data_IF_630368340192
#
_entry.id   IF_630368340192
#
_cell.length_a   1.000
_cell.length_b   1.000
_cell.length_c   1.000
_cell.angle_alpha   90.00
_cell.angle_beta   90.00
_cell.angle_gamma   90.00
#
_symmetry.space_group_name_H-M   'P 1'
#
loop_
_entity.id
_entity.type
_entity.pdbx_description
1 polymer ?
#
# COMPACT_ATOMS: atom_id res chain seq x y z
N UNK A 1 -4.49 -24.25 35.15
CA UNK A 1 -5.41 -25.68 34.45
C UNK A 1 -6.28 -25.58 33.35
N UNK A 2 -5.86 -25.63 32.27
CA UNK A 2 -6.78 -25.78 31.08
C UNK A 2 -6.26 -26.57 30.14
N UNK A 3 -7.15 -27.76 30.01
CA UNK A 3 -6.95 -28.92 29.39
C UNK A 3 -6.99 -29.10 28.08
N UNK A 4 -6.11 -28.81 27.25
CA UNK A 4 -6.19 -29.09 25.43
C UNK A 4 -5.74 -30.26 25.43
N UNK A 5 -6.90 -30.85 25.00
CA UNK A 5 -7.10 -32.03 24.01
C UNK A 5 -6.48 -32.18 22.96
N UNK A 6 -5.43 -33.09 22.64
CA UNK A 6 -4.36 -33.37 21.61
C UNK A 6 -5.21 -34.36 20.51
N UNK A 7 -5.61 -33.81 19.34
CA UNK A 7 -5.96 -34.94 18.22
C UNK A 7 -4.65 -35.72 17.88
N UNK A 8 -4.84 -36.71 17.41
CA UNK A 8 -3.95 -37.57 16.86
C UNK A 8 -3.78 -37.51 15.25
N UNK A 9 -2.29 -37.17 15.12
CA UNK A 9 -2.15 -36.94 13.53
C UNK A 9 -2.22 -38.78 12.93
N UNK A 10 -2.71 -38.90 12.15
CA UNK A 10 -2.61 -40.43 11.51
C UNK A 10 -1.46 -39.93 10.20
N UNK A 11 -0.44 -40.21 10.18
CA UNK A 11 0.82 -40.32 9.01
C UNK A 11 0.01 -41.22 7.45
N UNK A 12 -0.11 -40.47 6.84
CA UNK A 12 -0.35 -41.46 5.43
C UNK A 12 0.96 -41.43 4.76
N UNK A 13 1.46 -42.98 4.98
CA UNK A 13 2.46 -43.32 4.00
C UNK A 13 1.84 -44.48 3.33
N UNK A 14 2.45 -44.86 2.49
CA UNK A 14 2.59 -45.75 1.64
C UNK A 14 1.43 -46.96 1.17
N UNK A 15 0.78 -47.10 0.60
CA UNK A 15 0.33 -48.43 -0.60
C UNK A 15 0.75 -47.28 -2.15
N UNK A 16 1.41 -47.50 -2.96
CA UNK A 16 1.68 -48.91 -3.45
C UNK A 16 1.25 -49.20 -5.22
N UNK A 17 2.13 -49.13 -6.09
CA UNK A 17 2.38 -49.60 -7.29
C UNK A 17 1.20 -50.65 -8.06
N UNK A 18 0.08 -50.47 -8.16
CA UNK A 18 -1.13 -51.21 -9.35
C UNK A 18 -1.00 -51.02 -10.46
N UNK A 19 -0.40 -51.41 -11.20
CA UNK A 19 -0.32 -51.58 -12.66
C UNK A 19 -1.39 -52.12 -13.05
N UNK A 20 -2.21 -51.01 -14.06
CA UNK A 20 -3.06 -51.58 -15.31
C UNK A 20 -4.59 -51.86 -15.10
N UNK A 21 -5.78 -51.24 -14.30
CA UNK A 21 -7.01 -51.38 -14.35
C UNK A 21 -7.48 -50.01 -15.36
N UNK A 22 -8.05 -50.34 -16.14
CA UNK A 22 -8.62 -49.14 -16.75
C UNK A 22 -10.10 -49.66 -16.03
N UNK A 23 -9.94 -48.68 -14.86
CA UNK A 23 -11.32 -47.93 -14.19
C UNK A 23 -12.11 -47.33 -15.42
N UNK A 24 -13.03 -48.11 -16.15
CA UNK A 24 -14.11 -47.26 -16.80
C UNK A 24 -14.79 -46.12 -15.38
N UNK A 25 -15.06 -45.31 -15.32
CA UNK A 25 -15.37 -44.58 -14.67
C UNK A 25 -17.33 -44.35 -15.34
N UNK A 26 -17.98 -44.11 -14.27
CA UNK A 26 -19.48 -44.14 -14.24
C UNK A 26 -19.79 -43.54 -15.66
N UNK A 27 -20.62 -43.78 -16.64
CA UNK A 27 -20.27 -43.24 -17.82
C UNK A 27 -21.23 -41.51 -17.86
N UNK A 28 -20.84 -40.51 -18.78
CA UNK A 28 -21.76 -39.75 -18.91
C UNK A 28 -22.62 -40.80 -19.86
N UNK A 29 -23.80 -40.86 -19.49
CA UNK A 29 -24.70 -41.69 -19.91
C UNK A 29 -25.80 -40.81 -21.53
N UNK A 30 -26.12 -41.89 -22.11
CA UNK A 30 -26.49 -41.14 -23.60
C UNK A 30 -27.76 -40.51 -23.82
N UNK A 31 -28.13 -39.83 -22.66
CA UNK A 31 -29.71 -39.11 -22.37
C UNK A 31 -29.68 -38.14 -22.02
N UNK A 32 -28.88 -36.86 -22.26
CA UNK A 32 -28.95 -35.53 -22.16
C UNK A 32 -27.46 -35.16 -22.97
N UNK A 33 -27.66 -33.87 -22.96
CA UNK A 33 -26.80 -32.94 -23.43
C UNK A 33 -25.20 -33.56 -22.82
N UNK A 34 -24.43 -34.43 -24.03
CA UNK A 34 -23.28 -35.17 -23.38
C UNK A 34 -22.02 -33.92 -22.99
N UNK A 35 -22.12 -32.56 -23.46
CA UNK A 35 -21.12 -32.22 -23.48
C UNK A 35 -21.22 -30.99 -21.82
N UNK A 36 -22.73 -30.87 -21.71
CA UNK A 36 -22.84 -30.69 -20.44
C UNK A 36 -22.43 -31.74 -19.13
N UNK A 37 -23.13 -32.89 -19.35
CA UNK A 37 -22.54 -33.79 -18.47
C UNK A 37 -21.00 -33.87 -18.30
N UNK A 38 -20.28 -33.77 -19.10
CA UNK A 38 -18.80 -34.12 -19.12
C UNK A 38 -18.39 -32.82 -18.68
N UNK A 39 -18.68 -31.65 -18.53
CA UNK A 39 -18.29 -30.45 -18.07
C UNK A 39 -17.68 -29.40 -19.10
N UNK A 40 -18.01 -30.06 -20.12
CA UNK A 40 -17.42 -29.41 -21.67
C UNK A 40 -18.38 -28.64 -22.39
N UNK A 41 -18.87 -27.61 -20.82
CA UNK A 41 -19.68 -26.25 -21.39
C UNK A 41 -18.66 -25.21 -21.17
N UNK A 42 -18.37 -24.25 -21.77
CA UNK A 42 -18.00 -23.03 -21.24
C UNK A 42 -18.81 -22.40 -20.06
N UNK A 43 -18.19 -21.53 -18.91
CA UNK A 43 -19.00 -21.19 -17.92
C UNK A 43 -19.59 -20.09 -18.38
N UNK A 44 -21.30 -19.61 -17.87
CA UNK A 44 -21.61 -18.82 -18.13
C UNK A 44 -21.33 -17.21 -17.81
N UNK A 45 -20.34 -17.29 -16.74
CA UNK A 45 -20.04 -15.80 -16.16
C UNK A 45 -18.27 -15.99 -16.69
N UNK A 46 -18.48 -14.65 -17.36
CA UNK A 46 -16.84 -14.31 -17.94
C UNK A 46 -15.82 -13.27 -17.01
N UNK A 47 -15.18 -13.41 -17.66
CA UNK A 47 -14.18 -12.23 -16.56
C UNK A 47 -14.54 -10.74 -16.38
N UNK A 48 -15.54 -10.38 -16.89
CA UNK A 48 -16.28 -9.23 -16.74
C UNK A 48 -17.01 -9.13 -15.79
N UNK A 49 -17.82 -10.38 -15.43
CA UNK A 49 -18.50 -10.71 -14.06
C UNK A 49 -17.29 -11.57 -12.73
N UNK A 50 -16.23 -11.34 -13.29
CA UNK A 50 -15.05 -11.66 -12.29
C UNK A 50 -14.64 -13.05 -12.20
N UNK A 51 -15.30 -13.79 -13.20
CA UNK A 51 -14.67 -15.20 -13.32
C UNK A 51 -13.40 -15.34 -14.06
N UNK A 52 -12.64 -16.13 -13.15
CA UNK A 52 -11.33 -16.32 -13.78
C UNK A 52 -11.15 -17.78 -14.31
N UNK A 53 -11.89 -18.55 -13.55
CA UNK A 53 -11.71 -20.04 -14.12
C UNK A 53 -12.47 -20.14 -15.11
N UNK A 54 -11.89 -20.08 -16.76
CA UNK A 54 -12.91 -19.97 -17.71
C UNK A 54 -12.64 -21.49 -18.99
N UNK A 55 -10.97 -21.64 -18.79
CA UNK A 55 -10.41 -22.46 -19.55
C UNK A 55 -10.01 -24.03 -19.03
N UNK A 56 -10.04 -24.16 -17.55
CA UNK A 56 -9.59 -25.07 -16.99
C UNK A 56 -8.47 -25.57 -17.37
N UNK A 57 -7.44 -24.65 -18.05
CA UNK A 57 -6.18 -24.75 -17.86
C UNK A 57 -5.40 -23.46 -16.73
N UNK A 58 -4.46 -24.23 -15.60
CA UNK A 58 -4.16 -23.66 -14.79
C UNK A 58 -3.00 -22.03 -15.10
N UNK A 59 -2.49 -21.97 -16.41
CA UNK A 59 -1.85 -21.01 -16.53
C UNK A 59 -2.62 -19.86 -17.38
N UNK A 60 -3.82 -20.45 -18.27
CA UNK A 60 -4.62 -19.88 -18.99
C UNK A 60 -5.82 -19.01 -18.02
N UNK A 61 -6.14 -19.83 -16.61
CA UNK A 61 -7.08 -19.17 -15.74
C UNK A 61 -5.95 -18.23 -14.78
N UNK A 62 -4.68 -18.94 -14.32
CA UNK A 62 -4.39 -17.90 -13.53
C UNK A 62 -4.13 -16.28 -14.39
N UNK A 63 -3.69 -16.47 -15.63
CA UNK A 63 -3.33 -14.85 -16.51
C UNK A 63 -4.98 -14.21 -16.42
N UNK A 64 -5.98 -14.70 -16.61
CA UNK A 64 -7.31 -14.35 -15.97
C UNK A 64 -7.87 -14.20 -14.76
N UNK A 65 -6.93 -14.29 -13.89
CA UNK A 65 -6.95 -14.15 -12.49
C UNK A 65 -6.48 -12.99 -12.41
N UNK A 66 -5.15 -12.30 -12.91
CA UNK A 66 -4.47 -11.62 -13.06
C UNK A 66 -5.38 -10.35 -14.00
N UNK A 67 -5.82 -10.58 -14.66
CA UNK A 67 -6.64 -9.68 -15.11
C UNK A 67 -7.75 -8.83 -13.95
N UNK A 68 -8.94 -9.72 -13.42
CA UNK A 68 -9.53 -10.01 -13.00
C UNK A 68 -9.21 -8.92 -11.56
N UNK A 69 -7.96 -9.70 -10.76
CA UNK A 69 -7.10 -8.90 -9.95
C UNK A 69 -7.16 -7.69 -10.24
N UNK A 70 -6.12 -7.29 -11.01
CA UNK A 70 -6.06 -6.05 -11.58
C UNK A 70 -7.33 -5.21 -11.70
N UNK A 71 -8.20 -5.37 -12.45
CA UNK A 71 -9.47 -4.83 -12.48
C UNK A 71 -10.15 -4.45 -11.12
N UNK A 72 -9.97 -5.33 -10.57
CA UNK A 72 -10.92 -4.76 -9.24
C UNK A 72 -10.04 -3.96 -8.18
N UNK A 73 -8.50 -3.93 -8.26
CA UNK A 73 -7.80 -3.25 -7.58
C UNK A 73 -7.72 -1.76 -8.39
N UNK A 74 -7.97 -1.60 -9.60
CA UNK A 74 -8.13 -0.45 -10.42
C UNK A 74 -9.33 0.35 -10.09
N UNK A 75 -10.58 -0.31 -9.75
CA UNK A 75 -11.98 -0.18 -9.24
C UNK A 75 -12.04 -0.07 -7.53
N UNK A 76 -11.58 -0.87 -7.19
CA UNK A 76 -11.51 -0.46 -5.78
C UNK A 76 -10.61 1.02 -5.38
N UNK A 77 -9.32 1.62 -6.50
CA UNK A 77 -8.59 2.45 -5.55
C UNK A 77 -8.85 3.57 -6.77
N UNK A 78 -9.87 4.01 -7.30
CA UNK A 78 -10.78 4.96 -8.12
C UNK A 78 -11.83 5.08 -7.16
N UNK A 79 -12.59 4.01 -6.33
CA UNK A 79 -14.04 4.23 -5.34
C UNK A 79 -13.38 4.82 -4.20
N UNK A 80 -12.08 4.20 -3.86
CA UNK A 80 -11.01 5.12 -2.60
C UNK A 80 -10.93 6.77 -2.90
N UNK A 81 -10.64 6.95 -4.29
CA UNK A 81 -10.14 8.43 -4.52
C UNK A 81 -12.08 9.16 -4.39
N UNK A 82 -12.78 8.50 -5.27
CA UNK A 82 -14.10 9.29 -5.08
C UNK A 82 -14.70 9.84 -3.51
N UNK A 83 -14.55 8.27 -3.24
CA UNK A 83 -15.13 8.61 -1.35
C UNK A 83 -13.87 9.27 -1.03
N UNK A 84 -12.86 10.04 -1.37
CA UNK A 84 -11.85 11.44 -0.55
C UNK A 84 -12.50 12.49 -1.32
N UNK A 85 -12.84 12.87 -2.05
CA UNK A 85 -13.33 13.60 -3.07
C UNK A 85 -14.74 14.06 -2.18
N UNK A 86 -15.48 12.91 -1.86
CA UNK A 86 -16.77 13.16 -1.56
C UNK A 86 -16.71 13.47 0.31
N UNK A 87 -15.73 12.99 0.48
CA UNK A 87 -15.29 14.00 1.76
C UNK A 87 -14.66 15.16 1.82
N UNK A 88 -14.37 15.47 0.89
CA UNK A 88 -13.73 17.06 0.31
C UNK A 88 -15.29 17.77 0.21
N UNK A 89 -15.75 17.33 -0.75
CA UNK A 89 -16.70 17.83 -0.94
C UNK A 89 -17.87 18.39 -0.05
N UNK A 90 -17.99 17.06 1.25
CA UNK A 90 -18.77 17.23 1.78
C UNK A 90 -17.99 18.44 2.94
N UNK A 91 -16.69 18.50 3.31
CA UNK A 91 -16.59 19.30 4.13
C UNK A 91 -16.17 20.74 3.50
N UNK A 92 -16.65 20.99 2.03
CA UNK A 92 -17.09 22.47 1.68
C UNK A 92 -17.93 22.84 1.47
N UNK A 93 -19.25 22.10 1.80
CA UNK A 93 -20.61 22.01 2.27
C UNK A 93 -21.10 22.60 0.49
N UNK A 94 -20.37 21.54 -0.47
CA UNK A 94 -21.31 21.45 -1.73
C UNK A 94 -22.47 20.55 -1.51
N UNK A 95 -23.32 21.20 -2.54
CA UNK A 95 -24.28 20.32 -2.37
C UNK A 95 -24.84 19.10 -3.37
N UNK A 96 -25.24 18.08 -2.99
CA UNK A 96 -25.77 17.21 -4.21
C UNK A 96 -24.59 16.66 -4.98
N UNK A 97 -23.39 16.36 -4.22
CA UNK A 97 -22.22 15.98 -4.37
C UNK A 97 -21.97 14.60 -5.23
N UNK A 98 -23.01 13.89 -4.17
CA UNK A 98 -23.12 12.45 -4.52
C UNK A 98 -23.76 12.15 -5.23
N UNK A 99 -24.42 12.99 -6.51
CA UNK A 99 -25.19 12.33 -7.85
C UNK A 99 -24.21 12.51 -8.61
N UNK A 100 -22.81 13.35 -8.63
CA UNK A 100 -22.01 14.16 -9.45
C UNK A 100 -21.36 13.19 -9.88
N UNK A 101 -20.95 13.17 -11.72
CA UNK A 101 -19.74 12.37 -11.94
C UNK A 101 -18.34 12.40 -11.53
N UNK A 102 -17.06 11.70 -11.46
CA UNK A 102 -16.16 12.06 -11.02
C UNK A 102 -15.74 13.13 -11.30
N UNK A 103 -15.92 13.63 -12.64
CA UNK A 103 -15.32 14.99 -13.43
C UNK A 103 -16.23 16.38 -12.95
N UNK A 104 -17.20 15.93 -12.87
CA UNK A 104 -18.02 17.00 -12.31
C UNK A 104 -18.04 17.35 -11.10
N UNK A 105 -17.67 16.47 -9.65
CA UNK A 105 -16.81 16.11 -8.35
C UNK A 105 -15.63 16.99 -7.91
N UNK A 106 -14.93 16.57 -9.18
CA UNK A 106 -13.43 17.31 -9.13
C UNK A 106 -13.74 18.38 -9.57
N UNK A 107 -13.97 18.47 -10.74
CA UNK A 107 -14.31 20.44 -10.99
C UNK A 107 -14.85 21.03 -9.41
N UNK A 108 -15.62 20.91 -8.80
CA UNK A 108 -16.94 21.38 -8.29
C UNK A 108 -15.91 21.03 -6.69
N UNK A 109 -15.35 19.90 -6.13
CA UNK A 109 -14.06 20.48 -5.19
C UNK A 109 -12.89 21.51 -5.39
N UNK A 110 -12.65 21.62 -6.75
CA UNK A 110 -12.02 22.16 -7.03
C UNK A 110 -11.93 23.45 -6.87
N UNK A 111 -13.16 24.34 -7.25
CA UNK A 111 -13.38 25.79 -7.21
C UNK A 111 -13.78 25.64 -5.66
N UNK A 112 -14.41 24.85 -5.23
CA UNK A 112 -14.58 24.93 -3.34
C UNK A 112 -13.69 25.66 -2.69
N UNK A 113 -12.40 24.60 -3.43
CA UNK A 113 -11.00 24.98 -2.18
C UNK A 113 -10.60 26.27 -2.66
N UNK A 114 -10.52 26.67 -4.23
CA UNK A 114 -9.96 27.55 -4.63
C UNK A 114 -10.49 29.19 -4.09
N UNK A 115 -11.76 29.00 -3.54
CA UNK A 115 -12.97 29.79 -3.12
C UNK A 115 -12.31 29.66 -1.91
N UNK A 116 -12.76 28.37 -0.70
CA UNK A 116 -12.05 28.87 0.70
C UNK A 116 -10.66 29.44 1.08
N UNK A 117 -9.72 28.94 -0.24
CA UNK A 117 -8.68 29.76 -0.06
C UNK A 117 -8.42 31.20 -0.68
N UNK A 118 -9.04 31.52 -1.53
CA UNK A 118 -9.07 32.86 -1.50
C UNK A 118 -10.03 33.86 -1.17
N UNK A 119 -10.78 33.40 -0.33
CA UNK A 119 -11.82 34.02 0.99
C UNK A 119 -10.59 33.90 2.63
N UNK A 120 -10.18 33.24 2.42
CA UNK A 120 -9.22 32.48 3.99
C UNK A 120 -7.76 33.17 4.11
N UNK A 121 -6.73 32.89 3.08
CA UNK A 121 -5.64 33.06 2.79
C UNK A 121 -5.38 34.43 2.23
N UNK A 122 -4.04 34.96 2.02
CA UNK A 122 -3.19 36.45 1.45
C UNK A 122 -2.12 35.16 0.95
N UNK A 123 -2.21 34.97 -0.42
CA UNK A 123 -1.14 34.44 -1.24
C UNK A 123 -1.74 32.76 -1.67
N UNK A 124 -2.38 32.35 -1.08
CA UNK A 124 -3.37 30.43 -1.16
C UNK A 124 -2.28 30.05 -0.35
N UNK A 125 -2.16 28.73 -0.39
CA UNK A 125 -1.75 27.53 0.17
C UNK A 125 -0.86 27.19 -0.50
N UNK A 126 0.71 26.53 0.35
CA UNK A 126 1.55 25.62 -0.43
C UNK A 126 1.45 24.39 0.52
N UNK A 127 1.22 22.97 -0.45
CA UNK A 127 1.48 21.97 0.04
C UNK A 127 2.82 21.12 -0.54
N UNK A 128 3.87 20.69 0.37
CA UNK A 128 4.81 20.07 0.07
C UNK A 128 4.63 18.92 0.79
N UNK A 129 4.73 17.61 0.02
CA UNK A 129 4.73 15.98 0.55
C UNK A 129 5.75 15.28 0.24
N UNK A 130 6.25 14.73 0.92
CA UNK A 130 7.52 13.21 0.67
C UNK A 130 6.52 12.44 -0.40
N UNK A 131 7.40 11.78 -1.46
CA UNK A 131 6.54 10.64 -1.76
C UNK A 131 6.03 9.42 -1.36
N UNK A 132 4.45 8.94 -1.35
CA UNK A 132 4.23 7.91 -0.93
C UNK A 132 4.67 6.54 -0.78
N UNK A 133 5.11 6.04 0.28
CA UNK A 133 5.60 4.92 -0.01
C UNK A 133 4.79 3.88 -0.23
N UNK A 134 5.12 2.80 -1.04
CA UNK A 134 4.19 1.07 -1.58
C UNK A 134 5.12 0.24 -1.43
N UNK A 135 4.69 -0.50 -0.48
CA UNK A 135 4.96 -1.81 -0.45
C UNK A 135 4.66 -3.30 -1.10
N UNK A 136 5.43 -3.77 -2.10
CA UNK A 136 4.77 -5.03 -2.57
C UNK A 136 5.01 -6.65 -1.40
N UNK A 137 3.73 -6.94 -1.26
CA UNK A 137 3.80 -8.29 -0.56
C UNK A 137 4.46 -9.48 -1.22
N UNK A 138 5.59 -10.01 -0.60
CA UNK A 138 6.81 -10.67 -1.74
C UNK A 138 6.28 -12.32 -1.67
N UNK A 139 5.99 -12.25 -0.73
CA UNK A 139 4.58 -13.90 -0.49
C UNK A 139 3.57 -13.99 -1.77
N UNK A 140 3.38 -12.77 -2.15
CA UNK A 140 1.76 -13.08 -3.34
C UNK A 140 2.72 -12.84 -4.50
N UNK A 141 3.31 -12.60 -4.37
CA UNK A 141 4.24 -12.86 -6.03
C UNK A 141 4.75 -14.08 -5.93
N UNK A 142 5.58 -15.15 -4.79
CA UNK A 142 5.70 -16.41 -4.86
C UNK A 142 4.65 -17.23 -5.43
N UNK A 143 3.58 -16.93 -4.16
CA UNK A 143 2.41 -17.34 -4.39
C UNK A 143 1.80 -17.77 -5.70
N UNK A 144 1.81 -16.23 -6.43
CA UNK A 144 1.43 -16.35 -7.60
C UNK A 144 2.23 -17.19 -9.21
N UNK A 145 3.41 -17.04 -9.06
CA UNK A 145 4.41 -18.10 -9.50
C UNK A 145 4.39 -19.18 -9.48
N UNK A 146 4.35 -20.30 -8.14
CA UNK A 146 3.68 -21.50 -8.05
C UNK A 146 2.41 -21.51 -9.09
N UNK A 147 1.35 -21.08 -8.55
CA UNK A 147 0.39 -20.95 -9.47
C UNK A 147 0.43 -20.98 -10.63
N UNK A 148 1.34 -20.80 -11.19
CA UNK A 148 1.37 -20.62 -12.50
C UNK A 148 2.47 -21.17 -13.67
N UNK A 149 3.41 -21.46 -12.94
CA UNK A 149 4.15 -22.45 -13.38
C UNK A 149 4.16 -23.61 -12.68
N UNK A 150 3.78 -24.91 -12.96
CA UNK A 150 3.31 -26.39 -12.81
C UNK A 150 4.67 -26.87 -12.61
N UNK A 151 5.49 -26.65 -13.29
CA UNK A 151 7.46 -26.71 -13.02
C UNK A 151 8.16 -26.72 -11.66
N UNK A 152 7.84 -25.28 -11.36
CA UNK A 152 8.50 -24.21 -10.70
C UNK A 152 8.09 -25.36 -9.15
N UNK A 153 9.21 -25.63 -8.32
CA UNK A 153 8.81 -26.18 -7.03
C UNK A 153 8.71 -24.77 -5.71
N UNK A 154 7.67 -24.84 -5.56
CA UNK A 154 7.22 -23.68 -4.46
C UNK A 154 7.97 -23.30 -3.58
N UNK A 155 9.33 -24.30 -3.11
CA UNK A 155 10.57 -23.88 -2.40
C UNK A 155 11.64 -23.41 -3.39
N UNK A 156 11.67 -23.19 -4.50
CA UNK A 156 13.15 -22.35 -5.59
C UNK A 156 12.52 -21.42 -5.95
N UNK A 157 11.27 -20.59 -5.68
CA UNK A 157 10.79 -19.51 -6.41
C UNK A 157 11.42 -18.33 -5.73
N UNK A 158 11.88 -17.94 -6.01
CA UNK A 158 12.86 -17.02 -5.37
C UNK A 158 12.61 -15.28 -5.92
N UNK A 159 11.63 -14.28 -5.30
CA UNK A 159 11.56 -12.92 -5.48
C UNK A 159 12.58 -12.40 -5.24
N UNK A 160 13.02 -11.07 -5.77
CA UNK A 160 13.65 -10.20 -5.52
C UNK A 160 13.78 -8.86 -5.21
N UNK A 161 13.66 -8.51 -4.05
CA UNK A 161 13.18 -6.88 -3.80
C UNK A 161 14.54 -5.59 -4.09
N UNK A 162 13.34 -4.84 -5.04
CA UNK A 162 15.17 -3.56 -6.03
C UNK A 162 15.05 -2.83 -4.95
N UNK A 163 14.36 -2.70 -3.88
CA UNK A 163 14.39 -1.15 -2.92
C UNK A 163 14.52 -1.39 -1.01
N UNK A 164 13.86 -1.17 -0.18
CA UNK A 164 14.24 -1.32 0.98
C UNK A 164 13.40 -2.79 1.22
N UNK A 165 14.21 -3.49 2.29
CA UNK A 165 13.01 -4.32 2.79
C UNK A 165 13.05 -4.31 4.29
N UNK A 166 11.71 -5.17 4.76
CA UNK A 166 11.18 -4.93 6.00
C UNK A 166 11.23 -6.21 6.92
N UNK A 167 11.98 -6.51 7.53
CA UNK A 167 12.35 -7.95 8.23
C UNK A 167 12.43 -7.87 9.33
N UNK A 168 11.68 -8.88 10.12
CA UNK A 168 12.14 -9.33 11.52
C UNK A 168 13.65 -9.17 12.65
N UNK A 169 13.55 -8.48 13.14
CA UNK A 169 14.89 -8.13 13.84
C UNK A 169 15.68 -9.83 14.12
N UNK A 170 15.04 -10.81 13.98
CA UNK A 170 16.11 -11.98 13.96
C UNK A 170 16.79 -12.01 12.38
N UNK A 171 16.23 -11.75 11.16
CA UNK A 171 16.77 -11.54 10.08
C UNK A 171 17.79 -10.28 9.74
N UNK A 172 17.41 -9.49 10.70
CA UNK A 172 18.42 -7.99 10.35
C UNK A 172 20.20 -8.77 10.93
N UNK A 173 20.41 -9.29 11.71
CA UNK A 173 21.76 -9.77 11.22
C UNK A 173 22.23 -10.32 10.10
N UNK A 174 21.91 -10.56 8.87
CA UNK A 174 22.06 -10.69 7.38
C UNK A 174 22.07 -9.53 6.88
N UNK A 175 21.34 -8.15 7.02
CA UNK A 175 21.41 -7.01 6.51
C UNK A 175 22.45 -6.42 6.56
N UNK A 176 23.14 -6.42 8.29
CA UNK A 176 24.31 -5.34 8.99
C UNK A 176 25.48 -6.26 8.29
N UNK A 177 25.92 -7.23 7.82
CA UNK A 177 26.87 -7.78 6.85
C UNK A 177 26.90 -7.04 5.83
N UNK A 178 26.43 -6.53 5.11
CA UNK A 178 26.50 -6.17 3.51
C UNK A 178 25.54 -4.50 3.26
N UNK A 179 24.84 -4.05 4.25
CA UNK A 179 24.29 -2.54 3.90
C UNK A 179 24.03 -1.78 4.75
N UNK A 180 22.77 -0.75 4.93
CA UNK A 180 22.38 -0.08 5.60
C UNK A 180 21.39 -0.50 6.08
N UNK A 181 21.34 -0.85 7.75
CA UNK A 181 20.45 -1.25 8.71
C UNK A 181 19.46 0.00 9.48
N UNK A 182 18.24 0.31 9.18
CA UNK A 182 17.91 1.06 9.96
C UNK A 182 16.42 0.69 11.01
N UNK A 183 16.26 0.89 12.46
CA UNK A 183 15.61 -0.32 13.04
C UNK A 183 14.71 0.76 13.51
N UNK A 184 13.56 0.66 13.50
CA UNK A 184 12.20 1.68 14.03
C UNK A 184 11.58 0.60 14.85
N UNK A 185 11.16 1.04 16.40
CA UNK A 185 10.55 0.24 17.73
C UNK A 185 10.00 1.53 18.08
N UNK A 186 8.53 1.05 18.86
CA UNK A 186 7.76 1.93 19.43
C UNK A 186 8.34 1.74 21.43
N UNK A 187 8.45 3.10 21.40
CA UNK A 187 8.99 3.01 22.96
C UNK A 187 7.45 2.84 23.89
N UNK A 188 7.76 2.42 24.63
CA UNK A 188 8.96 3.37 26.02
C UNK A 188 9.57 1.70 26.31
N UNK A 189 10.22 0.68 25.19
CA UNK A 189 10.24 -0.47 25.56
C UNK A 189 12.07 -0.54 25.48
N UNK A 190 12.28 0.85 24.89
CA UNK A 190 14.18 0.68 25.14
C UNK A 190 14.11 2.41 24.72
N UNK A 191 15.72 2.70 24.98
CA UNK A 191 16.59 3.54 25.01
C UNK A 191 16.71 4.33 23.50
N UNK A 192 15.63 5.37 22.68
CA UNK A 192 16.17 6.03 21.54
C UNK A 192 17.35 6.58 21.74
N UNK A 193 18.16 6.13 20.48
CA UNK A 193 19.65 7.01 20.41
C UNK A 193 19.61 7.93 18.79
N UNK A 194 18.11 7.78 18.45
CA UNK A 194 17.88 8.84 17.29
C UNK A 194 16.55 9.05 16.68
N UNK A 195 16.45 9.65 15.67
CA UNK A 195 14.97 10.13 15.63
C UNK A 195 13.81 9.73 16.09
N UNK A 196 13.06 10.61 16.95
CA UNK A 196 11.45 10.28 17.83
C UNK A 196 10.60 11.23 16.90
N UNK A 197 9.43 10.36 16.66
CA UNK A 197 8.16 10.98 15.84
C UNK A 197 7.11 10.29 17.41
N UNK A 198 7.06 11.55 18.27
CA UNK A 198 6.06 12.17 19.01
C UNK A 198 6.43 12.61 20.46
N UNK A 199 5.91 12.64 21.88
CA UNK A 199 6.53 13.23 22.91
C UNK A 199 7.69 12.75 23.51
N UNK A 200 8.77 13.58 24.11
CA UNK A 200 9.90 13.29 24.52
C UNK A 200 9.99 13.41 26.01
N UNK A 201 9.90 13.02 26.33
CA UNK A 201 10.26 13.01 28.22
C UNK A 201 11.42 12.90 28.26
N UNK A 202 11.57 14.17 29.05
CA UNK A 202 12.94 15.14 29.36
C UNK A 202 13.20 15.14 30.59
N UNK A 203 13.97 14.12 31.48
CA UNK A 203 14.02 14.22 33.04
C UNK A 203 14.87 14.91 33.31
N UNK A 204 15.97 15.70 32.64
CA UNK A 204 17.10 16.23 32.63
C UNK A 204 16.71 17.46 31.30
N UNK A 205 16.96 18.70 31.98
CA UNK A 205 17.08 20.02 30.34
C UNK A 205 17.65 19.77 29.63
N UNK A 206 17.04 19.34 28.15
CA UNK A 206 17.69 19.21 27.05
C UNK A 206 17.72 20.44 26.20
N UNK A 207 18.11 20.49 25.09
CA UNK A 207 17.59 21.00 23.70
C UNK A 207 16.25 20.96 23.06
N UNK A 208 15.39 21.34 23.14
CA UNK A 208 13.78 20.98 22.43
C UNK A 208 13.83 21.49 21.08
N UNK A 209 13.51 21.05 20.05
CA UNK A 209 13.06 21.81 18.95
C UNK A 209 11.83 21.73 18.25
N UNK A 210 11.17 21.78 19.19
CA UNK A 210 9.58 21.65 19.31
C UNK A 210 9.06 22.41 20.26
N UNK A 211 7.60 21.62 20.58
CA UNK A 211 7.04 22.79 21.95
C UNK A 211 6.98 22.14 22.61
N UNK A 212 7.78 22.91 23.58
CA UNK A 212 8.06 22.67 25.50
C UNK A 212 6.92 22.60 25.87
N UNK A 213 6.26 21.57 26.78
CA UNK A 213 5.29 21.85 28.13
C UNK A 213 6.33 21.05 29.13
N UNK A 214 6.42 22.50 30.06
CA UNK A 214 7.48 21.81 31.07
C UNK A 214 8.01 23.18 31.56
N UNK A 215 9.28 22.57 32.40
CA UNK A 215 9.96 23.96 32.63
C UNK A 215 10.67 24.59 31.27
N UNK A 216 11.06 25.55 31.06
CA UNK A 216 12.07 26.32 29.80
C UNK A 216 13.15 27.16 30.56
N UNK A 217 14.32 26.42 30.77
CA UNK A 217 15.61 27.85 31.09
C UNK A 217 15.48 28.49 29.97
N UNK A 218 15.03 29.65 30.28
CA UNK A 218 15.31 30.89 28.95
C UNK A 218 13.90 31.15 28.93
N UNK A 219 13.92 32.27 27.56
CA UNK A 219 12.58 32.89 26.95
C UNK A 219 11.24 31.41 26.61
N UNK A 220 10.22 31.52 27.00
CA UNK A 220 9.50 30.41 26.24
C UNK A 220 7.91 31.63 25.39
N UNK A 221 8.01 31.21 24.08
CA UNK A 221 7.24 32.15 23.19
C UNK A 221 5.69 31.59 23.95
N UNK A 222 5.06 30.97 24.54
CA UNK A 222 3.38 30.77 24.85
C UNK A 222 4.39 29.96 26.56
N UNK A 223 2.74 30.64 27.15
CA UNK A 223 2.90 29.95 28.72
C UNK A 223 1.57 29.57 28.85
N UNK A 224 1.02 28.29 29.85
CA UNK A 224 -0.47 27.73 30.00
C UNK A 224 -0.39 29.03 30.94
N UNK A 225 -1.89 29.24 30.37
CA UNK A 225 -2.38 30.79 31.67
C UNK A 225 -1.99 31.85 31.02
N UNK A 226 -1.70 31.82 29.73
CA UNK A 226 -0.94 33.58 29.46
C UNK A 226 0.12 33.96 30.37
N UNK A 227 0.21 33.56 30.75
CA UNK A 227 1.46 34.71 31.77
C UNK A 227 2.66 33.52 31.95
N UNK A 228 3.85 33.66 31.89
CA UNK A 228 5.07 33.11 32.38
C UNK A 228 5.08 33.20 33.85
N UNK A 229 5.05 32.03 34.49
CA UNK A 229 5.75 32.15 35.81
C UNK A 229 7.12 31.59 36.27
N UNK A 230 8.07 32.47 36.73
CA UNK A 230 9.37 32.39 36.46
C UNK A 230 9.87 31.25 38.11
N UNK A 231 10.44 30.57 38.23
CA UNK A 231 10.97 29.94 39.38
C UNK A 231 11.86 31.10 40.31
N UNK A 232 12.70 30.74 41.33
CA UNK A 232 13.67 31.61 42.13
C UNK A 232 14.85 31.51 41.41
N UNK A 233 15.10 30.72 40.33
CA UNK A 233 16.48 30.67 39.13
C UNK A 233 16.27 31.37 38.13
N UNK A 234 15.37 31.76 37.75
CA UNK A 234 14.57 32.55 36.48
C UNK A 234 14.29 31.85 35.26
N UNK A 235 14.17 30.19 35.83
CA UNK A 235 13.38 29.63 34.86
C UNK A 235 11.76 29.58 34.06
N UNK A 236 11.43 29.41 33.45
CA UNK A 236 10.40 29.57 33.16
C UNK A 236 9.10 27.98 33.67
N UNK A 237 8.30 27.58 34.61
CA UNK A 237 8.18 26.56 34.96
C UNK A 237 6.77 25.92 34.17
N UNK A 238 6.10 26.70 33.20
CA UNK A 238 4.76 26.77 32.66
C UNK A 238 4.77 27.06 31.55
N UNK A 239 5.79 26.88 31.17
CA UNK A 239 6.29 26.57 28.81
C UNK A 239 5.24 26.08 27.99
N UNK A 240 4.77 26.23 27.64
CA UNK A 240 3.54 25.54 26.54
C UNK A 240 3.40 26.31 24.89
N UNK A 241 5.23 26.31 24.62
CA UNK A 241 5.73 27.16 23.58
C UNK A 241 7.27 26.45 23.23
N UNK A 242 7.76 27.22 22.12
CA UNK A 242 9.16 27.36 22.00
C UNK A 242 10.33 27.63 22.58
N UNK A 243 10.73 26.98 23.60
CA UNK A 243 11.91 26.98 24.51
C UNK A 243 13.22 27.89 23.99
N UNK A 244 13.91 29.07 24.50
CA UNK A 244 15.20 29.71 23.37
C UNK A 244 16.44 28.67 24.52
N UNK A 245 16.11 27.62 24.81
CA UNK A 245 17.37 27.03 25.60
C UNK A 245 17.09 25.68 25.70
N UNK A 246 16.83 25.58 27.35
CA UNK A 246 16.63 24.08 27.71
C UNK A 246 15.30 23.93 28.13
N UNK A 247 14.60 22.59 27.75
CA UNK A 247 13.37 22.38 28.01
C UNK A 247 13.24 20.74 28.98
N UNK A 248 12.85 21.16 30.62
CA UNK A 248 12.31 19.88 31.07
C UNK A 248 10.78 19.67 31.67
N UNK A 249 11.24 18.58 30.77
CA UNK A 249 9.50 17.94 30.69
C UNK A 249 8.92 17.12 29.68
N UNK A 250 7.98 17.56 28.77
CA UNK A 250 7.29 16.73 27.69
C UNK A 250 7.37 17.80 26.60
N UNK A 251 8.38 17.42 25.70
CA UNK A 251 8.46 17.86 24.70
C UNK A 251 7.98 17.03 23.37
N UNK A 252 6.98 17.74 22.89
CA UNK A 252 6.14 17.96 21.73
C UNK A 252 7.06 17.73 20.26
N UNK A 253 7.88 16.82 19.67
CA UNK A 253 8.79 17.48 18.63
C UNK A 253 7.95 17.06 17.25
N UNK A 254 8.74 18.10 16.29
CA UNK A 254 8.23 17.63 14.97
C UNK A 254 8.72 16.79 14.33
N UNK A 255 8.26 16.27 13.38
CA UNK A 255 8.44 14.68 12.88
C UNK A 255 9.99 14.74 12.32
N UNK A 256 10.98 13.82 12.92
CA UNK A 256 12.44 13.93 12.77
C UNK A 256 13.35 14.78 13.73
N UNK A 257 12.86 15.33 14.96
CA UNK A 257 13.41 15.80 16.04
C UNK A 257 14.31 14.63 16.84
N UNK A 258 15.96 14.81 16.87
CA UNK A 258 16.53 14.46 17.82
C UNK A 258 15.97 14.37 19.72
N UNK A 259 15.85 13.22 20.25
CA UNK A 259 15.65 13.38 21.37
C UNK A 259 16.54 12.67 22.39
N UNK A 260 17.24 13.25 23.33
CA UNK A 260 17.88 12.52 24.41
C UNK A 260 17.38 12.25 25.14
N UNK A 261 16.33 12.25 25.73
CA UNK A 261 15.49 11.40 26.91
C UNK A 261 14.37 10.30 26.24
N UNK A 262 13.71 10.00 27.43
CA UNK A 262 12.45 8.66 26.77
C UNK A 262 11.64 8.90 25.66
N UNK A 263 11.45 8.39 24.84
CA UNK A 263 10.83 8.79 23.62
C UNK A 263 9.55 7.94 24.39
N UNK A 264 8.11 8.56 23.57
CA UNK A 264 7.02 8.33 23.81
C UNK A 264 6.61 8.08 23.22
N UNK A 265 6.82 7.47 21.88
CA UNK A 265 6.21 7.39 20.49
C UNK A 265 7.34 6.53 19.42
N UNK A 266 7.51 6.42 18.48
CA UNK A 266 8.13 5.91 17.38
C UNK A 266 9.98 6.00 17.09
N UNK A 267 10.11 5.12 17.37
CA UNK A 267 11.96 5.70 17.70
C UNK A 267 12.35 5.02 16.19
N UNK A 268 13.53 5.78 15.31
CA UNK A 268 13.94 5.49 14.20
C UNK A 268 15.60 5.48 14.81
N UNK A 269 16.42 4.39 14.65
CA UNK A 269 17.75 4.64 14.98
C UNK A 269 18.86 3.73 14.05
N UNK A 270 20.08 3.97 13.78
CA UNK A 270 21.07 2.93 13.19
C UNK A 270 21.88 2.17 14.52
N UNK A 271 21.48 1.10 14.48
CA UNK A 271 22.54 0.14 15.82
C UNK A 271 23.78 0.20 15.59
N UNK A 272 24.80 0.51 16.63
CA UNK A 272 25.97 0.13 16.50
C UNK A 272 26.56 -0.85 16.50
N UNK A 273 26.16 -1.77 15.30
CA UNK A 273 26.85 -3.08 15.90
C UNK A 273 25.93 -4.61 16.20
N UNK A 274 25.16 -5.20 15.72
CA UNK A 274 24.25 -6.07 16.20
C UNK A 274 23.03 -6.57 16.39
N UNK A 275 22.59 -5.62 14.95
CA UNK A 275 20.97 -6.15 14.81
C UNK A 275 20.38 -5.21 15.69
N UNK A 276 18.61 -4.57 15.12
CA UNK A 276 17.53 -4.21 15.62
C UNK A 276 17.46 -4.90 17.29
N UNK A 277 17.13 -4.13 17.97
CA UNK A 277 16.43 -5.18 19.65
C UNK A 277 15.11 -5.69 19.47
N UNK A 278 15.41 -6.39 20.10
CA UNK A 278 13.86 -7.63 20.36
C UNK A 278 12.56 -6.70 20.25
N UNK A 279 11.96 -6.92 19.14
CA UNK A 279 10.05 -6.49 18.81
C UNK A 279 10.42 -4.41 18.42
N UNK A 280 11.61 -4.43 17.59
CA UNK A 280 12.13 -3.37 16.85
C UNK A 280 12.13 -3.61 15.46
N UNK A 281 11.28 -3.18 14.10
CA UNK A 281 11.10 -3.62 12.80
C UNK A 281 12.18 -3.34 11.98
N UNK A 282 13.47 -3.84 11.27
CA UNK A 282 14.53 -3.59 10.90
C UNK A 282 14.06 -3.08 9.07
N UNK A 283 14.81 -2.35 8.69
CA UNK A 283 14.78 -1.55 7.70
C UNK A 283 16.00 -1.79 6.85
N UNK A 284 16.01 -2.83 5.94
CA UNK A 284 17.35 -2.92 5.19
C UNK A 284 17.25 -2.46 3.88
N UNK A 285 18.24 -1.49 3.17
CA UNK A 285 18.19 -1.11 2.15
C UNK A 285 19.05 -1.81 1.17
N UNK A 286 18.53 -2.59 0.76
CA UNK A 286 19.16 -3.78 -0.36
C UNK A 286 19.35 -2.94 -1.91
N UNK A 287 19.17 -1.98 -2.06
CA UNK A 287 19.74 -1.62 -3.83
C UNK A 287 21.03 -1.97 -3.87
N UNK A 288 22.09 -2.05 -3.31
CA UNK A 288 23.09 -2.89 -3.45
C UNK A 288 23.23 -4.17 -3.33
N UNK A 289 22.42 -4.99 -2.89
CA UNK A 289 23.17 -6.34 -2.43
C UNK A 289 21.80 -7.41 -4.13
N UNK A 290 22.56 -8.47 -4.56
CA UNK A 290 21.83 -8.99 -5.28
C UNK A 290 20.77 -10.22 -4.45
N UNK A 291 21.17 -10.44 -3.60
CA UNK A 291 20.93 -12.01 -3.37
C UNK A 291 20.90 -12.14 -1.76
N UNK A 292 19.87 -11.31 -1.12
CA UNK A 292 19.03 -10.70 -0.05
C UNK A 292 17.39 -11.85 -0.02
N UNK A 293 16.85 -13.16 0.26
CA UNK A 293 15.50 -13.01 0.58
C UNK A 293 14.60 -12.39 1.69
N UNK A 294 13.91 -11.38 0.60
CA UNK A 294 13.09 -10.36 1.37
C UNK A 294 11.42 -11.09 1.98
N UNK A 295 11.58 -11.94 3.10
CA UNK A 295 10.34 -13.12 3.35
C UNK A 295 9.32 -11.95 4.09
N UNK A 296 9.32 -10.48 3.80
CA UNK A 296 8.21 -9.33 4.14
C UNK A 296 8.19 -8.56 3.35
N UNK A 297 8.22 -7.41 3.72
CA UNK A 297 7.54 -5.93 2.96
C UNK A 297 8.75 -5.83 2.12
N UNK A 298 8.56 -5.08 1.06
CA UNK A 298 9.57 -4.91 -0.03
C UNK A 298 8.86 -3.42 -0.20
N UNK A 299 9.60 -2.57 0.49
CA UNK A 299 9.13 -1.11 -0.40
C UNK A 299 9.81 -0.80 -1.98
N UNK A 300 9.12 -1.05 -2.78
CA UNK A 300 9.81 -1.01 -4.16
C UNK A 300 9.18 -1.33 -5.52
N UNK A 301 10.53 -2.19 -6.43
CA UNK A 301 9.58 -3.15 -7.39
C UNK A 301 9.97 -4.61 -7.03
N UNK A 302 8.96 -5.54 -7.38
CA UNK A 302 9.69 -6.56 -7.22
C UNK A 302 10.19 -7.54 -8.46
N UNK A 303 11.31 -8.31 -8.69
CA UNK A 303 11.73 -8.93 -9.59
C UNK A 303 11.33 -10.55 -9.44
N UNK A 304 10.11 -10.10 -10.71
CA UNK A 304 9.68 -11.69 -10.17
C UNK A 304 10.62 -12.80 -10.75
N UNK A 305 10.65 -14.02 -10.39
CA UNK A 305 10.80 -15.05 -10.34
C UNK A 305 11.38 -15.70 -11.89
N UNK A 306 12.08 -16.26 -11.87
CA UNK A 306 12.12 -16.66 -13.67
C UNK A 306 11.15 -17.66 -13.74
N UNK A 307 10.56 -17.74 -14.25
CA UNK A 307 8.56 -18.15 -14.85
C UNK A 307 8.85 -17.37 -16.68
N UNK A 308 7.70 -18.61 -17.04
CA UNK A 308 7.43 -18.37 -18.48
C UNK A 308 7.00 -16.72 -18.48
N UNK A 309 7.13 -16.07 -19.79
CA UNK A 309 7.49 -14.51 -20.25
C UNK A 309 5.55 -14.34 -20.08
N UNK A 310 4.52 -15.18 -19.68
CA UNK A 310 3.18 -15.24 -19.78
C UNK A 310 2.83 -15.03 -18.40
N UNK A 311 3.49 -15.59 -17.53
CA UNK A 311 3.71 -16.02 -16.13
C UNK A 311 4.01 -15.37 -15.34
N UNK A 312 5.44 -14.52 -15.70
CA UNK A 312 5.64 -13.44 -15.20
C UNK A 312 5.02 -12.13 -15.32
N UNK A 313 3.86 -11.85 -16.25
CA UNK A 313 3.56 -10.57 -16.59
C UNK A 313 2.10 -10.78 -15.52
N UNK A 314 1.83 -12.41 -15.71
CA UNK A 314 0.31 -12.38 -14.12
C UNK A 314 0.94 -12.20 -13.01
N UNK A 315 2.59 -12.38 -12.62
CA UNK A 315 2.81 -12.45 -10.77
C UNK A 315 2.86 -10.78 -10.91
N UNK A 316 3.95 -10.07 -11.80
CA UNK A 316 3.77 -9.06 -11.31
C UNK A 316 2.75 -7.92 -11.69
N UNK A 317 1.47 -8.66 -12.01
CA UNK A 317 0.52 -7.71 -12.07
C UNK A 317 -0.12 -8.28 -11.13
N UNK A 318 -0.22 -9.28 -10.25
CA UNK A 318 -1.06 -10.08 -8.84
C UNK A 318 -0.22 -9.32 -8.31
N UNK A 319 1.51 -8.93 -8.16
CA UNK A 319 2.04 -8.24 -6.97
C UNK A 319 1.31 -6.54 -6.89
N UNK A 320 1.61 -6.02 -8.16
CA UNK A 320 1.46 -4.47 -8.25
C UNK A 320 0.05 -4.49 -8.06
N UNK A 321 -0.81 -5.43 -8.00
CA UNK A 321 -2.73 -5.24 -7.93
C UNK A 321 -3.12 -5.10 -6.30
N UNK A 322 -1.88 -5.85 -5.62
CA UNK A 322 -2.05 -5.80 -3.89
C UNK A 322 -0.82 -4.88 -3.37
N UNK A 323 -0.53 -3.92 -3.78
CA UNK A 323 1.06 -3.38 -3.56
C UNK A 323 0.00 -2.16 -2.56
N UNK A 324 0.18 -1.80 -1.30
CA UNK A 324 0.00 -1.20 -0.28
C UNK A 324 0.50 -0.34 0.02
N UNK A 325 0.23 1.32 -0.30
CA UNK A 325 0.77 2.58 -0.15
C UNK A 325 0.13 3.45 0.76
N UNK A 326 1.36 3.54 2.08
CA UNK A 326 1.40 3.98 2.96
C UNK A 326 1.10 5.76 2.47
N UNK A 327 0.11 6.46 3.31
CA UNK A 327 -0.20 8.20 3.12
C UNK A 327 1.03 8.76 3.20
N UNK A 328 1.26 10.19 2.68
CA UNK A 328 2.83 10.59 3.00
C UNK A 328 2.61 11.63 4.07
N UNK A 329 3.80 12.07 4.65
CA UNK A 329 3.45 13.41 5.43
C UNK A 329 3.14 14.45 4.89
N UNK A 330 2.30 15.82 5.32
CA UNK A 330 2.54 16.95 4.32
C UNK A 330 2.60 18.04 5.28
N UNK A 331 3.30 19.07 4.60
CA UNK A 331 3.74 19.86 5.33
C UNK A 331 3.20 21.26 4.68
N UNK A 332 2.20 22.07 5.12
CA UNK A 332 1.81 23.21 5.02
C UNK A 332 2.11 24.69 5.20
N UNK A 333 2.58 25.15 4.23
CA UNK A 333 2.65 26.78 4.32
C UNK A 333 1.30 26.96 3.87
N UNK A 334 0.96 28.67 4.89
CA UNK A 334 0.29 29.80 4.25
C UNK A 334 0.28 30.94 5.56
N UNK A 335 -0.37 32.03 5.04
CA UNK A 335 -0.97 33.15 5.36
C UNK A 335 -2.48 33.55 5.50
N UNK A 336 -2.99 34.10 6.92
CA UNK A 336 -4.26 34.54 6.88
C UNK A 336 -4.09 35.88 6.49
N UNK A 337 -5.71 36.26 5.94
CA UNK A 337 -5.57 37.84 5.52
C UNK A 337 -6.22 38.48 7.27
N UNK A 338 -5.48 39.60 7.18
CA UNK A 338 -5.31 39.89 8.26
C UNK A 338 -6.75 40.79 8.95
N UNK A 339 -7.65 40.42 8.12
CA UNK A 339 -9.07 41.11 8.91
C UNK A 339 -10.07 39.60 8.97
N UNK A 340 -9.18 38.54 8.93
CA UNK A 340 -10.18 37.31 9.98
C UNK A 340 -9.82 37.60 11.49
N UNK A 341 -10.99 36.80 11.83
CA UNK A 341 -11.30 36.33 13.31
C UNK A 341 -11.00 35.70 13.79
N UNK A 342 -10.06 35.44 15.15
CA UNK A 342 -9.39 34.28 15.66
C UNK A 342 -10.56 32.93 15.88
N UNK A 343 -11.68 33.22 15.66
CA UNK A 343 -12.82 32.08 15.75
C UNK A 343 -12.52 31.55 13.80
N UNK A 344 -12.97 32.16 13.00
CA UNK A 344 -12.24 31.84 11.71
C UNK A 344 -11.14 31.30 11.20
N UNK A 345 -9.80 31.73 12.04
CA UNK A 345 -8.44 31.17 11.90
C UNK A 345 -8.89 29.52 12.21
N UNK A 346 -9.47 29.16 13.76
CA UNK A 346 -9.50 28.31 14.37
C UNK A 346 -9.88 27.28 13.57
N UNK A 347 -11.32 27.87 12.90
CA UNK A 347 -12.05 26.76 12.15
C UNK A 347 -11.83 26.14 10.80
N UNK A 348 -11.04 27.35 10.01
CA UNK A 348 -9.61 26.64 9.29
C UNK A 348 -8.56 25.93 9.54
N UNK A 349 -7.75 25.91 10.64
CA UNK A 349 -6.98 25.48 11.03
C UNK A 349 -7.66 23.68 11.24
N UNK A 350 -8.98 23.39 11.80
CA UNK A 350 -9.41 22.30 11.92
C UNK A 350 -10.01 21.60 10.74
N UNK A 351 -10.72 22.56 9.95
CA UNK A 351 -10.82 22.02 8.48
C UNK A 351 -9.48 21.73 7.61
N UNK A 352 -8.34 22.33 7.82
CA UNK A 352 -7.03 21.71 7.17
C UNK A 352 -6.59 20.70 7.95
N UNK A 353 -6.48 20.53 9.17
CA UNK A 353 -6.50 18.85 9.33
C UNK A 353 -7.52 18.03 8.82
N UNK A 354 -8.49 18.16 8.77
CA UNK A 354 -9.14 17.04 8.03
C UNK A 354 -9.29 16.87 6.80
N UNK A 355 -8.72 17.87 6.03
CA UNK A 355 -8.22 18.16 4.67
C UNK A 355 -7.11 17.43 4.39
N UNK A 356 -5.92 17.42 4.86
CA UNK A 356 -4.76 16.75 4.95
C UNK A 356 -4.81 15.58 5.35
N UNK A 357 -5.89 14.45 6.12
CA UNK A 357 -5.70 13.26 6.34
C UNK A 357 -6.51 12.98 4.90
N UNK A 358 -7.49 13.72 4.44
CA UNK A 358 -7.73 12.57 3.06
C UNK A 358 -7.35 13.14 1.80
N UNK A 359 -6.42 14.11 1.77
CA UNK A 359 -5.24 14.62 0.88
C UNK A 359 -4.03 13.65 0.82
N UNK A 360 -3.75 13.40 1.70
CA UNK A 360 -2.30 12.32 2.13
C UNK A 360 -3.17 10.77 1.45
N UNK A 361 -4.24 10.52 2.09
CA UNK A 361 -4.42 9.04 1.60
C UNK A 361 -5.17 9.36 0.00
N UNK A 362 -5.64 10.45 -0.45
CA UNK A 362 -5.61 10.19 -2.16
C UNK A 362 -4.21 10.40 -2.55
N UNK A 363 -3.12 10.97 -2.41
CA UNK A 363 -1.67 10.80 -2.65
C UNK A 363 -1.38 9.54 -2.64
N UNK A 364 -1.76 8.61 -1.50
CA UNK A 364 -1.27 7.34 -1.39
C UNK A 364 -2.10 6.53 -2.45
N UNK A 365 -3.33 6.97 -2.71
CA UNK A 365 -4.30 5.97 -3.23
C UNK A 365 -3.77 6.05 -4.99
N UNK A 366 -3.48 7.44 -5.34
CA UNK A 366 -2.69 7.73 -6.65
C UNK A 366 -1.54 6.98 -7.08
N UNK A 367 -0.68 6.74 -5.90
CA UNK A 367 0.84 5.84 -6.25
C UNK A 367 0.20 4.50 -6.43
N UNK A 368 -0.45 3.57 -5.38
CA UNK A 368 -1.59 2.89 -6.03
C UNK A 368 -1.71 2.38 -7.19
N UNK A 369 -2.33 3.86 -8.21
CA UNK A 369 -2.85 3.83 -9.38
C UNK A 369 -1.94 3.57 -9.98
N UNK A 370 -0.66 4.32 -9.87
CA UNK A 370 0.21 3.88 -10.86
C UNK A 370 1.02 2.50 -11.61
N UNK A 371 0.89 2.08 -9.93
CA UNK A 371 1.18 0.32 -10.13
C UNK A 371 0.59 -0.38 -10.74
N UNK A 372 -0.84 -0.33 -10.21
CA UNK A 372 -2.31 -0.92 -11.12
C UNK A 372 -2.19 -0.68 -12.42
N UNK A 373 -1.27 0.71 -12.59
CA UNK A 373 -1.60 0.92 -14.29
C UNK A 373 -0.61 0.52 -15.46
N UNK A 374 0.45 -0.21 -14.30
CA UNK A 374 1.67 -0.76 -15.28
C UNK A 374 1.43 -1.79 -15.47
N UNK A 375 0.22 -2.69 -14.03
CA UNK A 375 0.36 -3.95 -14.23
C UNK A 375 -1.05 -4.43 -15.54
N UNK A 376 -1.69 -3.40 -15.27
CA UNK A 376 -2.65 -3.18 -16.36
C UNK A 376 -2.07 -3.16 -17.92
N UNK A 377 -1.28 -2.48 -18.77
CA UNK A 377 -0.23 -2.71 -19.46
C UNK A 377 0.39 -3.71 -19.61
N UNK A 378 1.40 -4.23 -18.69
CA UNK A 378 1.65 -5.46 -18.38
C UNK A 378 1.11 -6.99 -19.37
N UNK A 379 -0.77 -6.98 -18.88
CA UNK A 379 -1.66 -7.95 -18.94
C UNK A 379 -2.00 -7.64 -20.47
N UNK A 380 -1.94 -6.36 -20.65
CA UNK A 380 -2.46 -5.97 -22.26
C UNK A 380 -1.51 -6.42 -23.15
N UNK A 381 0.07 -6.39 -22.90
CA UNK A 381 0.99 -6.80 -23.77
C UNK A 381 0.97 -8.07 -23.98
N UNK A 382 0.97 -8.84 -22.52
CA UNK A 382 0.86 -10.25 -22.56
C UNK A 382 -0.16 -10.97 -22.80
N UNK A 383 -1.22 -10.77 -23.18
CA UNK A 383 -2.23 -10.83 -23.99
C UNK A 383 -2.15 -11.38 -25.03
N UNK A 384 -1.39 -10.83 -26.23
CA UNK A 384 -0.99 -11.41 -27.67
C UNK A 384 -0.48 -12.49 -27.79
N UNK A 385 0.48 -12.53 -26.51
CA UNK A 385 1.32 -14.19 -26.53
C UNK A 385 0.57 -15.10 -25.74
N UNK A 386 -0.21 -14.50 -24.83
CA UNK A 386 -1.38 -15.71 -24.22
C UNK A 386 -2.37 -16.21 -25.81
N UNK A 387 -2.93 -15.49 -26.75
CA UNK A 387 -3.54 -16.01 -27.30
C UNK A 387 -2.97 -17.25 -28.61
N UNK A 388 -1.69 -17.00 -28.62
CA UNK A 388 -0.96 -17.86 -29.52
C UNK A 388 -0.19 -19.24 -29.22
N UNK A 389 -0.07 -19.13 -27.72
CA UNK A 389 0.32 -20.42 -26.67
C UNK A 389 -1.13 -21.25 -26.84
N UNK A 390 -2.31 -21.00 -26.55
CA UNK A 390 -3.60 -21.41 -26.48
C UNK A 390 -3.96 -21.84 -28.18
N UNK A 391 -3.11 -21.51 -29.06
CA UNK A 391 -3.56 -22.29 -30.47
C UNK A 391 -2.25 -22.91 -30.88
N UNK A 392 -1.31 -22.71 -30.28
CA UNK A 392 -0.28 -24.31 -30.10
C UNK A 392 -0.79 -25.44 -29.74
N UNK A 393 -1.44 -25.20 -28.22
CA UNK A 393 -2.09 -26.12 -27.49
C UNK A 393 -3.40 -27.17 -27.95
N UNK A 394 -3.89 -26.50 -28.41
CA UNK A 394 -4.71 -27.14 -29.24
C UNK A 394 -4.69 -28.44 -30.12
N UNK A 395 -3.16 -27.98 -30.89
CA UNK A 395 -2.49 -28.39 -32.00
C UNK A 395 -2.17 -29.93 -31.70
N UNK A 396 -1.24 -29.97 -30.31
CA UNK A 396 -0.68 -31.09 -29.84
C UNK A 396 -1.34 -31.48 -28.72
N UNK A 397 -1.96 -31.30 -28.13
CA UNK A 397 -2.42 -32.26 -26.81
C UNK A 397 -4.03 -32.68 -27.37
N UNK A 398 -4.12 -34.26 -27.13
CA UNK A 398 -4.97 -34.83 -27.10
C UNK A 398 -6.49 -34.99 -26.23
N UNK A 399 -6.39 -33.91 -25.30
CA UNK A 399 -7.44 -34.15 -24.31
C UNK A 399 -8.79 -32.89 -24.55
N UNK A 400 -9.42 -33.49 -25.26
CA UNK A 400 -10.76 -32.82 -25.53
C UNK A 400 -11.13 -32.24 -24.20
N UNK A 401 -10.53 -31.89 -23.26
CA UNK A 401 -11.22 -31.01 -21.68
C UNK A 401 -10.76 -29.66 -22.08
N UNK A 402 -8.81 -29.76 -22.56
CA UNK A 402 -8.56 -28.68 -22.68
C UNK A 402 -8.59 -28.16 -24.29
N UNK A 403 -8.80 -29.12 -24.83
CA UNK A 403 -9.26 -27.94 -26.40
C UNK A 403 -10.79 -27.23 -26.25
N UNK A 404 -11.48 -27.58 -25.49
CA UNK A 404 -13.01 -26.84 -25.16
C UNK A 404 -12.33 -25.77 -24.21
N UNK A 405 -11.76 -26.16 -23.59
CA UNK A 405 -11.49 -24.84 -22.44
C UNK A 405 -10.79 -23.74 -22.94
N UNK A 406 -9.81 -23.80 -24.01
CA UNK A 406 -9.13 -23.44 -24.96
C UNK A 406 -10.05 -22.58 -25.86
N UNK A 407 -11.19 -22.65 -26.58
CA UNK A 407 -11.93 -22.12 -27.07
C UNK A 407 -12.97 -20.98 -26.41
N UNK A 408 -13.00 -21.41 -25.02
CA UNK A 408 -13.91 -20.92 -24.66
C UNK A 408 -12.76 -19.63 -23.83
N UNK A 409 -11.76 -19.70 -23.48
CA UNK A 409 -10.23 -18.72 -23.42
C UNK A 409 -10.10 -18.03 -24.26
N UNK A 410 -10.53 -18.07 -25.75
CA UNK A 410 -10.15 -17.33 -26.44
C UNK A 410 -11.23 -16.67 -26.77
N UNK A 411 -12.22 -16.83 -26.48
CA UNK A 411 -13.66 -16.27 -26.90
C UNK A 411 -13.76 -14.98 -25.29
N UNK A 412 -13.38 -15.18 -24.29
CA UNK A 412 -13.03 -14.66 -22.98
C UNK A 412 -11.64 -13.55 -23.21
N UNK A 413 -10.77 -13.82 -24.45
CA UNK A 413 -9.85 -13.20 -24.43
C UNK A 413 -10.27 -11.76 -25.09
N UNK A 414 -11.03 -11.70 -25.82
CA UNK A 414 -11.50 -10.05 -26.25
C UNK A 414 -12.11 -9.68 -24.91
N UNK A 415 -12.50 -10.51 -23.97
CA UNK A 415 -13.50 -8.87 -23.06
C UNK A 415 -12.22 -8.81 -21.63
N UNK A 416 -11.07 -9.07 -22.24
CA UNK A 416 -9.90 -9.20 -21.40
C UNK A 416 -9.20 -7.46 -22.03
N UNK A 417 -8.83 -6.59 -23.26
CA UNK A 417 -9.41 -5.42 -23.18
C UNK A 417 -10.31 -4.67 -22.84
N UNK A 418 -11.63 -5.20 -22.90
CA UNK A 418 -12.58 -4.60 -22.03
C UNK A 418 -12.78 -4.41 -20.68
N UNK A 419 -12.08 -5.55 -20.00
CA UNK A 419 -11.79 -5.32 -18.71
C UNK A 419 -10.82 -4.76 -18.26
N UNK A 420 -9.35 -4.34 -18.89
CA UNK A 420 -8.44 -3.52 -18.34
C UNK A 420 -8.49 -2.03 -19.24
N UNK A 421 -9.10 -1.98 -20.25
CA UNK A 421 -9.80 -0.96 -21.00
C UNK A 421 -10.59 -0.20 -19.74
N UNK A 422 -11.68 -0.32 -19.46
CA UNK A 422 -12.55 0.03 -18.17
C UNK A 422 -11.57 0.22 -16.71
N UNK A 423 -10.74 -0.74 -16.40
CA UNK A 423 -9.67 -0.32 -15.28
C UNK A 423 -8.56 0.71 -15.79
N UNK A 424 -7.94 0.91 -16.60
CA UNK A 424 -7.79 2.17 -17.54
C UNK A 424 -8.08 3.47 -17.35
N UNK A 425 -9.42 3.12 -17.88
CA UNK A 425 -10.24 4.50 -17.87
C UNK A 425 -10.82 4.95 -16.28
N UNK A 426 -10.94 4.43 -15.72
CA UNK A 426 -10.77 4.28 -14.08
C UNK A 426 -9.93 5.14 -13.65
N UNK A 427 -8.40 4.34 -13.80
CA UNK A 427 -7.04 4.92 -13.36
C UNK A 427 -6.72 6.19 -13.98
N UNK A 428 -7.13 6.60 -15.11
CA UNK A 428 -6.94 7.95 -15.78
C UNK A 428 -8.00 9.01 -15.25
N UNK A 429 -9.14 8.78 -15.05
CA UNK A 429 -10.06 9.92 -14.37
C UNK A 429 -9.36 9.85 -12.76
N UNK A 430 -8.67 8.81 -12.31
CA UNK A 430 -8.48 9.41 -10.81
C UNK A 430 -7.57 9.98 -10.77
N UNK A 431 -5.96 9.70 -11.60
CA UNK A 431 -5.32 10.26 -11.78
C UNK A 431 -5.28 12.03 -12.04
N UNK A 432 -6.67 11.98 -13.05
CA UNK A 432 -6.61 13.33 -13.41
C UNK A 432 -7.17 14.23 -12.32
N UNK A 433 -8.35 13.39 -11.67
CA UNK A 433 -9.25 13.97 -10.22
C UNK A 433 -7.73 14.71 -9.13
N UNK A 434 -6.84 13.60 -8.98
CA UNK A 434 -5.80 13.98 -8.07
C UNK A 434 -5.00 15.47 -8.70
N UNK A 435 -4.86 15.02 -9.73
CA UNK A 435 -3.38 15.83 -10.27
C UNK A 435 -4.58 17.43 -10.07
N UNK A 436 -6.00 17.75 -10.77
CA UNK A 436 -6.73 19.10 -10.30
C UNK A 436 -7.09 19.77 -9.09
N UNK A 437 -6.98 18.45 -8.02
CA UNK A 437 -6.96 18.66 -6.50
C UNK A 437 -5.87 19.62 -5.98
N UNK A 438 -4.38 18.61 -6.58
CA UNK A 438 -2.98 18.93 -6.21
C UNK A 438 -2.75 20.02 -7.14
N UNK A 439 -3.34 20.65 -8.15
CA UNK A 439 -2.92 22.10 -8.37
C UNK A 439 -3.67 23.15 -7.94
N UNK A 440 -4.81 22.85 -7.23
CA UNK A 440 -5.63 23.66 -6.63
C UNK A 440 -5.44 24.26 -5.23
N UNK A 441 -4.18 23.28 -4.96
CA UNK A 441 -3.35 23.82 -3.24
C UNK A 441 -1.97 23.91 -3.84
N UNK A 442 -2.04 24.17 -4.33
CA UNK A 442 -0.80 25.07 -4.74
C UNK A 442 0.62 24.04 -4.84
N UNK A 443 0.18 22.85 -5.67
CA UNK A 443 1.38 21.75 -6.23
C UNK A 443 1.67 21.59 -7.41
#
# INVERSE_FOLDING_TARGET
MVDIQKKPYLPFLACGLISGIAIASPGCDAVGDLAEQCGLVCPDTGILEGNASISGSVSIDAFFGAVVDVRTAALDVSGTIRAQLEGIAASLEIEGYADLSLDDLTAAVTAGLEAKFTTTLEGGISITFEPPKCEANVELAVSAAAECDIEADPGSIEAKCMGSCEVSAEVAAECEASGTLECTGQAPSFECSGSCSGSCQLEVAAECGGTCQGTCEGECSSCTGGTCNTDGNGNITNCNGSCSSMCQGTCELSAGGECSGRCEGECTYMPAMGGCEANATAKCDVSAMADVECQGKCEGSVEPPSVSAECQASVEAKAEANVECTPPSLSVEFQFKGDLDANEEAAFRIWLEGFKGRFSAMLAASAKLERVGVAAQGLISASGGAVADVAGDLSVNGNLKLKIGAVCAIAELKNVSTALGEATGAISGSVSAVASVSGAVGG
#
